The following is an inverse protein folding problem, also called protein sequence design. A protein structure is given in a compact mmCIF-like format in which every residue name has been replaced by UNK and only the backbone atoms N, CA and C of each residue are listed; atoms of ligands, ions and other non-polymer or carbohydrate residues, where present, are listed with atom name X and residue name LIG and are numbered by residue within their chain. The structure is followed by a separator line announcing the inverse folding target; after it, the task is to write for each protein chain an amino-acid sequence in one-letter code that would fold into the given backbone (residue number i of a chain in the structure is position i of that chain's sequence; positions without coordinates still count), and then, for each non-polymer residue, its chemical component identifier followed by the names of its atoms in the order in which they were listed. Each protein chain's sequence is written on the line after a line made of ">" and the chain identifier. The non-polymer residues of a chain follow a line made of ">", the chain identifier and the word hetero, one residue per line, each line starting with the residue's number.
data_IF_634633896899
#
_entry.id   IF_634633896899
#
_cell.length_a   1.000
_cell.length_b   1.000
_cell.length_c   1.000
_cell.angle_alpha   90.00
_cell.angle_beta   90.00
_cell.angle_gamma   90.00
#
_symmetry.space_group_name_H-M   'P 1'
#
loop_
_entity.id
_entity.type
_entity.pdbx_description
1 polymer ?
#
# COMPACT_ATOMS: atom_id res chain seq x y z
N UNK A 1 5.03 -11.42 -34.00
CA UNK A 1 4.91 -12.32 -32.26
C UNK A 1 3.54 -11.37 -31.77
N UNK A 2 2.58 -12.10 -31.76
CA UNK A 2 1.56 -11.46 -30.49
C UNK A 2 1.86 -11.60 -29.13
N UNK A 3 1.47 -10.02 -28.63
CA UNK A 3 1.52 -9.91 -27.43
C UNK A 3 0.53 -10.74 -26.21
N UNK A 4 1.21 -11.76 -26.07
CA UNK A 4 1.06 -12.54 -24.98
C UNK A 4 0.14 -12.44 -23.76
N UNK A 5 0.70 -10.77 -23.36
CA UNK A 5 -0.42 -10.39 -22.21
C UNK A 5 -2.21 -9.76 -22.75
N UNK A 6 -2.28 -10.08 -24.18
CA UNK A 6 -3.15 -9.28 -24.79
C UNK A 6 -4.33 -10.86 -24.95
N UNK A 7 -3.86 -12.14 -24.63
CA UNK A 7 -4.61 -13.11 -25.26
C UNK A 7 -5.44 -13.44 -24.16
N UNK A 8 -6.52 -14.11 -24.17
CA UNK A 8 -7.69 -14.71 -23.27
C UNK A 8 -7.08 -15.20 -22.18
N UNK A 9 -6.38 -16.12 -22.74
CA UNK A 9 -5.49 -17.54 -21.62
C UNK A 9 -4.48 -16.25 -20.26
N UNK A 10 -4.26 -15.43 -21.27
CA UNK A 10 -3.22 -14.61 -20.42
C UNK A 10 -4.19 -14.03 -19.15
N UNK A 11 -5.20 -13.48 -19.59
CA UNK A 11 -5.91 -12.53 -18.76
C UNK A 11 -7.05 -13.20 -17.85
N UNK A 12 -7.44 -14.86 -17.92
CA UNK A 12 -7.88 -15.15 -17.42
C UNK A 12 -7.18 -15.84 -16.49
N UNK A 13 -5.39 -16.48 -16.13
CA UNK A 13 -4.57 -16.79 -15.16
C UNK A 13 -4.31 -15.70 -14.25
N UNK A 14 -4.06 -13.87 -15.14
CA UNK A 14 -4.15 -12.88 -14.66
C UNK A 14 -5.15 -13.08 -13.40
N UNK A 15 -6.65 -12.93 -13.58
CA UNK A 15 -7.89 -12.75 -12.73
C UNK A 15 -8.25 -14.05 -11.59
N UNK A 16 -7.80 -15.42 -12.34
CA UNK A 16 -7.41 -15.96 -11.26
C UNK A 16 -6.45 -15.94 -10.19
N UNK A 17 -5.25 -15.31 -10.08
CA UNK A 17 -4.40 -14.99 -9.29
C UNK A 17 -4.40 -14.14 -8.58
N UNK A 18 -5.47 -13.17 -9.17
CA UNK A 18 -5.83 -11.82 -7.83
C UNK A 18 -6.79 -12.61 -7.31
N UNK A 19 -7.64 -13.24 -7.67
CA UNK A 19 -8.54 -14.16 -6.94
C UNK A 19 -8.10 -15.05 -5.86
N UNK A 20 -6.86 -15.92 -6.17
CA UNK A 20 -6.08 -16.80 -5.23
C UNK A 20 -5.40 -15.31 -4.34
N UNK A 21 -4.15 -14.20 -4.32
CA UNK A 21 -4.08 -13.40 -3.83
C UNK A 21 -4.89 -12.64 -2.63
N UNK A 22 -6.71 -12.80 -2.85
CA UNK A 22 -7.67 -11.91 -2.13
C UNK A 22 -7.82 -13.21 -1.23
N UNK A 23 -7.97 -14.50 -1.55
CA UNK A 23 -7.95 -15.80 -0.29
C UNK A 23 -6.65 -15.28 0.92
N UNK A 24 -5.83 -14.88 0.44
CA UNK A 24 -4.92 -15.07 0.96
C UNK A 24 -4.38 -13.73 1.93
N UNK A 25 -5.48 -12.78 1.84
CA UNK A 25 -5.36 -11.46 2.47
C UNK A 25 -5.05 -10.66 1.75
N UNK A 26 -4.34 -10.53 0.27
CA UNK A 26 -3.16 -9.65 -0.26
C UNK A 26 -4.56 -8.95 -1.61
N UNK A 27 -4.18 -7.75 -1.50
CA UNK A 27 -4.90 -6.93 -2.52
C UNK A 27 -3.94 -6.25 -2.92
N UNK A 28 -3.86 -6.59 -4.79
CA UNK A 28 -2.28 -6.13 -5.18
C UNK A 28 -2.87 -5.41 -6.38
N UNK A 29 -2.48 -4.57 -7.21
CA UNK A 29 -2.54 -3.70 -8.01
C UNK A 29 -2.15 -4.94 -9.20
N UNK A 30 -3.57 -4.64 -10.35
CA UNK A 30 -4.10 -5.61 -11.41
C UNK A 30 -2.67 -5.58 -12.56
N UNK A 31 -1.95 -4.40 -12.46
CA UNK A 31 -0.73 -4.03 -13.35
C UNK A 31 0.05 -5.10 -12.91
N UNK A 32 0.88 -4.74 -11.77
CA UNK A 32 1.82 -5.82 -10.81
C UNK A 32 1.53 -7.16 -11.00
N UNK A 33 0.16 -7.56 -10.74
CA UNK A 33 0.25 -8.92 -11.03
C UNK A 33 0.54 -9.44 -12.56
N UNK A 34 -0.15 -8.65 -13.80
CA UNK A 34 0.37 -9.00 -15.09
C UNK A 34 1.57 -8.76 -15.15
N UNK A 35 2.73 -7.97 -14.83
CA UNK A 35 4.37 -8.07 -15.25
C UNK A 35 4.59 -8.79 -14.10
N UNK A 36 4.39 -9.45 -12.74
CA UNK A 36 4.99 -11.01 -12.54
C UNK A 36 4.48 -12.27 -13.19
N UNK A 37 3.32 -11.96 -13.47
CA UNK A 37 2.81 -12.96 -14.39
C UNK A 37 3.50 -13.26 -15.90
N UNK A 38 3.68 -12.33 -16.56
CA UNK A 38 4.25 -12.07 -17.75
C UNK A 38 6.23 -12.67 -17.77
N UNK A 39 6.47 -11.90 -16.60
CA UNK A 39 8.04 -12.42 -15.83
C UNK A 39 7.80 -14.18 -15.58
N UNK A 40 7.12 -14.51 -15.18
CA UNK A 40 7.08 -15.85 -14.88
C UNK A 40 6.89 -16.91 -16.21
N UNK A 41 6.00 -16.10 -17.21
CA UNK A 41 5.89 -17.07 -18.16
C UNK A 41 7.57 -16.86 -18.78
N UNK A 42 7.43 -15.67 -19.32
CA UNK A 42 8.93 -15.66 -19.88
C UNK A 42 10.22 -16.79 -19.83
N UNK A 43 10.52 -16.78 -17.99
CA UNK A 43 11.35 -17.03 -17.26
C UNK A 43 11.33 -18.74 -17.97
N UNK A 44 9.80 -19.15 -17.83
CA UNK A 44 9.34 -20.96 -18.01
C UNK A 44 9.81 -21.54 -19.26
N UNK A 45 9.08 -20.43 -20.29
CA UNK A 45 9.25 -20.16 -21.57
C UNK A 45 10.93 -20.75 -21.78
N UNK A 46 11.84 -19.64 -21.15
CA UNK A 46 13.05 -19.98 -21.79
C UNK A 46 14.14 -21.37 -21.12
N UNK A 47 13.29 -21.77 -19.39
CA UNK A 47 13.85 -22.57 -19.09
C UNK A 47 13.73 -23.82 -19.60
N UNK A 48 12.55 -24.02 -20.24
CA UNK A 48 11.81 -25.51 -20.88
C UNK A 48 11.89 -25.36 -22.32
N UNK A 49 12.41 -24.32 -22.97
CA UNK A 49 12.83 -24.52 -24.23
C UNK A 49 11.18 -24.27 -25.00
N UNK A 50 10.67 -23.31 -24.73
CA UNK A 50 8.82 -23.26 -25.57
C UNK A 50 8.94 -22.25 -25.40
N UNK A 51 8.10 -21.77 -26.56
CA UNK A 51 7.48 -20.27 -26.60
C UNK A 51 6.57 -19.88 -25.30
N UNK A 52 6.17 -18.73 -25.20
CA UNK A 52 5.83 -17.68 -24.19
C UNK A 52 4.09 -18.87 -24.55
N UNK A 53 3.71 -18.57 -24.98
CA UNK A 53 2.23 -19.12 -25.45
C UNK A 53 2.16 -20.54 -24.63
N UNK A 54 2.77 -21.32 -25.20
CA UNK A 54 2.79 -22.89 -24.59
C UNK A 54 3.69 -22.73 -23.28
N UNK A 55 4.02 -22.08 -22.81
CA UNK A 55 4.43 -21.79 -21.33
C UNK A 55 3.66 -21.51 -20.55
N UNK A 56 2.24 -20.30 -21.33
CA UNK A 56 1.37 -19.65 -20.24
C UNK A 56 0.52 -21.16 -19.70
N UNK A 57 0.62 -22.34 -19.98
CA UNK A 57 0.28 -23.66 -19.95
C UNK A 57 0.48 -24.34 -18.89
N UNK A 58 1.81 -23.90 -18.40
CA UNK A 58 2.29 -24.37 -17.45
C UNK A 58 2.31 -23.38 -15.78
N UNK A 59 1.78 -22.22 -16.58
CA UNK A 59 1.47 -21.57 -14.85
C UNK A 59 1.00 -21.79 -14.05
N UNK A 60 1.03 -22.17 -13.07
CA UNK A 60 -0.44 -22.30 -11.92
C UNK A 60 -0.23 -20.28 -11.69
N UNK A 61 -2.06 -20.07 -11.38
CA UNK A 61 -1.96 -18.79 -10.51
C UNK A 61 -1.54 -19.01 -9.17
N UNK A 62 -1.48 -20.35 -8.20
CA UNK A 62 -0.90 -20.31 -7.00
C UNK A 62 0.60 -20.15 -6.67
N UNK A 63 1.24 -20.59 -8.10
CA UNK A 63 2.51 -20.27 -7.96
C UNK A 63 3.21 -18.69 -7.89
N UNK A 64 2.24 -18.11 -8.85
CA UNK A 64 2.35 -16.38 -9.07
C UNK A 64 2.09 -16.27 -7.96
N UNK A 65 0.31 -16.72 -7.21
CA UNK A 65 0.32 -15.75 -5.55
C UNK A 65 1.51 -15.98 -5.03
N UNK A 66 2.38 -17.48 -4.88
CA UNK A 66 3.36 -17.94 -3.84
C UNK A 66 3.94 -16.53 -4.14
N UNK A 67 4.92 -16.45 -4.93
CA UNK A 67 6.15 -15.47 -5.36
C UNK A 67 5.58 -14.06 -5.00
N UNK A 68 4.32 -13.79 -5.21
CA UNK A 68 3.52 -12.36 -5.00
C UNK A 68 3.93 -12.05 -3.42
N UNK A 69 3.30 -13.37 -2.75
CA UNK A 69 3.50 -13.01 -1.33
C UNK A 69 4.90 -13.34 -0.58
N UNK A 70 5.52 -13.91 -1.07
CA UNK A 70 6.87 -14.14 -0.44
C UNK A 70 7.88 -12.11 -1.14
N UNK A 71 7.85 -12.10 -2.17
CA UNK A 71 8.48 -11.10 -2.28
C UNK A 71 7.54 -9.71 -1.47
N UNK A 72 6.42 -10.55 -1.03
CA UNK A 72 5.58 -8.84 -0.17
C UNK A 72 5.64 -8.99 1.29
N UNK A 73 6.82 -10.19 1.54
CA UNK A 73 7.13 -10.96 3.15
C UNK A 73 7.98 -9.45 4.02
N UNK A 74 7.44 -8.41 4.80
CA UNK A 74 8.10 -7.15 5.12
C UNK A 74 9.50 -7.56 6.10
N UNK A 75 9.88 -9.10 6.15
CA UNK A 75 11.28 -9.60 6.73
C UNK A 75 12.17 -9.63 5.55
N UNK A 76 11.84 -9.75 4.46
CA UNK A 76 13.26 -9.98 3.36
C UNK A 76 13.59 -8.68 3.00
N UNK A 77 15.21 -8.56 2.79
CA UNK A 77 15.90 -7.18 2.07
C UNK A 77 15.03 -7.42 0.94
N UNK A 78 15.43 -5.72 0.26
CA UNK A 78 14.36 -5.50 -0.34
C UNK A 78 12.82 -5.49 -0.97
N UNK A 79 12.39 -5.99 0.58
CA UNK A 79 10.36 -5.94 0.58
C UNK A 79 10.19 -4.37 0.33
N UNK A 80 11.25 -3.37 0.72
CA UNK A 80 10.91 -2.04 0.69
C UNK A 80 10.49 -1.45 -0.49
N UNK A 81 10.92 -1.99 -1.27
CA UNK A 81 10.70 -2.09 -3.09
C UNK A 81 9.33 -2.24 -3.54
N UNK A 82 8.72 -3.14 -2.68
CA UNK A 82 7.35 -3.80 -3.20
C UNK A 82 5.94 -2.98 -2.57
N UNK A 83 6.02 -2.14 -3.69
CA UNK A 83 5.24 -1.15 -3.50
C UNK A 83 3.46 -1.22 -3.99
N UNK A 84 3.57 -2.38 -4.33
CA UNK A 84 1.71 -2.56 -5.42
C UNK A 84 0.96 -3.50 -4.44
N UNK A 85 1.45 -3.95 -3.66
CA UNK A 85 0.72 -5.17 -2.53
C UNK A 85 0.17 -4.13 -1.40
N UNK A 86 -0.99 -4.94 -1.04
CA UNK A 86 -1.82 -4.22 0.40
C UNK A 86 -2.44 -5.00 1.05
N UNK A 87 -2.83 -5.14 2.04
CA UNK A 87 -3.73 -6.09 2.94
C UNK A 87 -5.38 -5.90 2.69
N UNK A 88 -5.99 -7.24 2.70
CA UNK A 88 -7.50 -7.01 1.89
C UNK A 88 -8.03 -6.86 3.50
N UNK A 89 -8.95 -5.17 3.04
CA UNK A 89 -9.66 -5.32 4.13
C UNK A 89 -11.43 -5.70 3.94
N UNK A 90 -11.15 -6.29 5.61
CA UNK A 90 -12.47 -7.31 5.41
C UNK A 90 -13.25 -6.53 6.45
N UNK A 91 -12.99 -5.44 7.27
CA UNK A 91 -14.10 -4.23 7.96
C UNK A 91 -14.87 -3.44 6.58
N UNK A 92 -16.02 -3.68 6.48
CA UNK A 92 -16.79 -2.86 5.84
C UNK A 92 -17.42 -1.87 6.13
N UNK A 93 -17.47 -1.45 7.77
CA UNK A 93 -17.80 -0.50 8.43
C UNK A 93 -17.31 0.87 7.51
N UNK A 94 -18.13 1.87 7.84
CA UNK A 94 -17.72 3.14 8.03
C UNK A 94 -18.18 3.99 9.20
N UNK A 95 -17.61 5.29 9.37
CA UNK A 95 -18.04 6.17 10.12
C UNK A 95 -17.80 7.54 9.70
N UNK A 96 -18.61 8.70 9.89
CA UNK A 96 -18.63 10.13 9.68
C UNK A 96 -17.84 10.42 10.24
N UNK A 97 -17.11 11.43 9.55
CA UNK A 97 -16.00 12.51 9.55
C UNK A 97 -16.11 13.76 9.05
N UNK A 98 -15.91 14.71 9.76
CA UNK A 98 -16.04 16.44 9.75
C UNK A 98 -14.45 16.61 8.66
N UNK A 99 -14.94 17.83 7.76
CA UNK A 99 -14.15 18.29 7.07
C UNK A 99 -12.29 17.98 7.53
N UNK A 100 -12.29 18.95 8.77
CA UNK A 100 -11.21 19.83 8.84
C UNK A 100 -10.41 18.03 9.37
N UNK A 101 -10.99 17.38 10.07
CA UNK A 101 -10.52 15.55 10.72
C UNK A 101 -10.21 14.79 9.43
N UNK A 102 -10.75 15.02 8.31
CA UNK A 102 -10.44 14.15 7.35
C UNK A 102 -8.95 14.92 6.52
N UNK A 103 -9.18 16.60 6.64
CA UNK A 103 -8.10 17.20 5.93
C UNK A 103 -6.65 16.77 6.98
N UNK A 104 -6.62 16.70 8.12
CA UNK A 104 -6.33 16.30 9.03
C UNK A 104 -5.48 14.47 8.71
N UNK A 105 -6.57 14.14 8.73
CA UNK A 105 -5.26 12.78 8.18
C UNK A 105 -4.95 12.26 6.80
N UNK A 106 -5.44 13.24 5.84
CA UNK A 106 -4.78 13.07 4.53
C UNK A 106 -3.28 14.15 4.47
N UNK A 107 -2.83 15.11 5.23
CA UNK A 107 -2.13 15.61 5.79
C UNK A 107 -0.98 14.42 6.49
N UNK A 108 -1.39 13.85 7.47
CA UNK A 108 -0.75 13.24 8.29
C UNK A 108 -0.19 11.70 7.66
N UNK A 109 -1.11 11.25 6.25
CA UNK A 109 -0.68 10.59 5.74
C UNK A 109 0.24 11.00 4.93
N UNK A 110 0.19 11.80 4.08
CA UNK A 110 1.38 12.53 3.41
C UNK A 110 2.73 12.80 3.85
N UNK A 111 2.82 13.25 5.54
CA UNK A 111 3.76 13.74 5.58
C UNK A 111 4.54 12.17 6.30
N UNK A 112 3.78 11.51 6.65
CA UNK A 112 4.52 10.13 6.74
C UNK A 112 4.78 9.31 5.48
N UNK A 113 4.26 9.91 4.34
CA UNK A 113 4.48 9.22 2.99
C UNK A 113 5.87 9.95 2.53
N UNK A 114 5.73 10.97 3.07
CA UNK A 114 7.26 11.66 2.38
C UNK A 114 8.72 11.29 3.38
N UNK A 115 8.69 10.83 4.83
CA UNK A 115 9.42 10.40 5.41
C UNK A 115 10.06 8.80 4.47
N UNK A 116 8.94 8.23 4.30
CA UNK A 116 9.30 6.61 3.66
C UNK A 116 9.86 6.83 2.78
N UNK A 117 9.36 7.84 1.58
CA UNK A 117 9.71 8.26 0.31
C UNK A 117 11.53 8.79 0.77
N UNK A 118 11.74 9.87 1.25
CA UNK A 118 13.09 10.24 1.58
C UNK A 118 13.83 9.35 2.37
N UNK A 119 13.27 8.16 3.07
CA UNK A 119 14.34 7.52 3.52
C UNK A 119 14.33 5.70 2.75
N UNK A 120 14.18 5.90 1.44
CA UNK A 120 13.98 4.62 0.10
C UNK A 120 13.00 3.64 0.81
N UNK A 121 12.13 3.86 1.41
CA UNK A 121 10.91 3.05 1.12
C UNK A 121 9.62 3.07 0.22
N UNK A 122 10.02 2.84 -0.02
CA UNK A 122 8.82 2.88 -1.84
C UNK A 122 7.84 2.17 -1.45
N UNK A 123 7.59 1.08 -0.01
CA UNK A 123 6.62 0.62 -0.37
C UNK A 123 5.71 1.19 0.69
N UNK A 124 6.14 1.81 1.56
CA UNK A 124 5.31 2.75 2.60
C UNK A 124 5.10 3.96 2.54
N UNK A 125 5.92 4.69 1.04
CA UNK A 125 5.45 5.50 0.95
C UNK A 125 4.27 5.41 -0.20
N UNK A 126 4.49 4.44 -0.93
CA UNK A 126 3.16 4.22 -2.19
C UNK A 126 1.85 3.84 -1.12
N UNK A 127 2.09 3.12 -0.57
CA UNK A 127 0.59 2.58 0.60
C UNK A 127 0.39 3.67 1.00
N UNK A 128 1.35 4.88 1.95
CA UNK A 128 0.77 6.05 2.85
C UNK A 128 -0.28 7.31 1.39
N UNK A 129 0.43 7.29 0.49
CA UNK A 129 -0.11 7.87 -0.78
C UNK A 129 -1.17 7.21 -1.04
N UNK A 130 -1.04 6.52 -1.41
CA UNK A 130 -3.13 5.67 -1.48
C UNK A 130 -3.77 6.02 0.00
N UNK A 131 -3.56 5.78 0.94
CA UNK A 131 -3.91 6.07 1.97
C UNK A 131 -4.72 7.60 2.06
N UNK A 132 -3.39 8.54 1.92
CA UNK A 132 -4.17 10.01 1.12
C UNK A 132 -5.23 10.25 0.42
N UNK A 133 -4.91 8.99 -0.70
CA UNK A 133 -6.16 9.05 -2.08
C UNK A 133 -7.06 9.04 -1.72
N UNK A 134 -7.36 7.95 -0.96
CA UNK A 134 -8.60 7.39 -0.63
C UNK A 134 -9.55 8.60 0.75
N UNK A 135 -8.88 8.28 1.28
CA UNK A 135 -9.41 9.78 2.24
C UNK A 135 -9.62 11.21 1.55
N UNK A 136 -8.98 11.63 0.74
CA UNK A 136 -9.12 12.52 -0.48
C UNK A 136 -10.05 12.58 -1.41
N UNK A 137 -10.12 11.31 -1.57
CA UNK A 137 -11.91 10.94 -2.46
C UNK A 137 -12.60 10.84 -1.58
N UNK A 138 -12.96 10.24 -0.54
CA UNK A 138 -13.95 10.33 0.47
C UNK A 138 -14.11 11.85 0.91
N UNK A 139 -13.43 12.93 1.10
CA UNK A 139 -13.64 14.49 1.15
C UNK A 139 -14.12 15.01 -0.29
N UNK A 140 -14.17 14.32 -1.28
CA UNK A 140 -14.82 14.57 -2.74
C UNK A 140 -16.23 13.97 -3.05
N UNK A 141 -16.42 13.62 -2.37
CA UNK A 141 -18.14 12.11 -2.70
C UNK A 141 -18.77 13.01 -2.11
N UNK A 142 -19.11 13.89 -1.04
CA UNK A 142 -19.76 14.73 -0.64
C UNK A 142 -20.35 16.08 -0.51
N UNK A 143 -20.09 16.46 -1.72
CA UNK A 143 -19.53 18.06 -1.94
C UNK A 143 -20.81 18.70 -1.34
N UNK A 144 -22.20 18.64 -0.61
CA UNK A 144 -23.31 18.97 0.43
C UNK A 144 -22.79 19.26 1.45
N UNK A 145 -21.88 19.01 2.14
CA UNK A 145 -21.29 18.57 3.22
C UNK A 145 -22.30 18.80 4.51
N UNK A 146 -23.46 18.16 4.24
CA UNK A 146 -24.64 18.74 5.44
C UNK A 146 -24.50 17.38 6.58
N UNK A 147 -23.59 16.18 6.12
CA UNK A 147 -23.64 14.94 7.43
C UNK A 147 -21.98 14.47 8.16
N UNK A 148 -21.75 14.67 6.95
CA UNK A 148 -20.45 14.10 7.22
C UNK A 148 -19.96 13.25 6.66
N UNK A 149 -18.67 13.22 6.13
CA UNK A 149 -18.17 12.14 4.43
C UNK A 149 -17.55 10.84 5.70
N UNK A 150 -18.41 9.89 4.94
CA UNK A 150 -18.26 8.29 5.38
C UNK A 150 -16.84 7.97 5.41
N UNK A 151 -16.32 7.56 6.29
CA UNK A 151 -14.80 7.10 5.88
C UNK A 151 -14.60 5.75 6.04
N UNK A 152 -14.08 4.42 5.75
CA UNK A 152 -13.76 3.20 5.93
C UNK A 152 -13.16 2.91 7.31
N UNK A 153 -13.71 2.58 7.99
CA UNK A 153 -12.74 1.85 9.52
C UNK A 153 -11.25 1.50 9.13
N UNK A 154 -11.69 0.35 8.22
CA UNK A 154 -10.13 -0.07 7.52
C UNK A 154 -8.95 0.94 6.89
N UNK A 155 -9.04 2.08 6.33
CA UNK A 155 -8.37 3.26 5.99
C UNK A 155 -7.52 4.01 7.34
N UNK A 156 -8.89 3.85 8.54
CA UNK A 156 -8.28 4.85 9.80
C UNK A 156 -7.21 3.75 10.76
N UNK A 157 -7.93 2.19 10.82
CA UNK A 157 -6.89 1.75 11.20
C UNK A 157 -5.06 0.87 10.48
N UNK A 158 -5.22 1.01 8.94
CA UNK A 158 -3.98 1.40 8.45
C UNK A 158 -3.60 2.66 8.68
N UNK A 159 -3.80 3.84 8.55
CA UNK A 159 -3.30 4.62 8.68
C UNK A 159 -2.47 4.59 10.02
N UNK A 160 -3.38 4.96 11.26
CA UNK A 160 -3.01 4.45 12.56
C UNK A 160 -1.66 3.65 12.51
N UNK A 161 -1.60 2.60 11.92
CA UNK A 161 -0.58 1.44 12.19
C UNK A 161 0.69 2.34 11.32
N UNK A 162 0.38 3.03 9.92
CA UNK A 162 1.39 3.14 9.38
C UNK A 162 2.12 4.86 10.02
N UNK A 163 1.36 5.62 10.59
CA UNK A 163 1.63 6.33 11.85
C UNK A 163 2.90 5.91 12.64
N UNK A 164 2.03 4.86 13.24
CA UNK A 164 3.23 4.46 14.59
C UNK A 164 4.18 3.78 14.11
N UNK A 165 4.23 2.71 12.72
CA UNK A 165 5.89 2.87 12.29
C UNK A 165 6.67 3.35 11.91
N UNK A 166 5.92 4.69 11.17
CA UNK A 166 7.29 5.94 10.89
C UNK A 166 7.58 6.45 12.10
N UNK A 167 6.52 6.79 13.49
CA UNK A 167 6.80 7.29 14.18
C UNK A 167 7.92 6.39 15.12
N UNK A 168 7.87 5.40 15.05
CA UNK A 168 9.14 4.32 15.58
C UNK A 168 10.45 4.42 15.29
N UNK A 169 10.40 4.41 13.36
CA UNK A 169 11.43 4.73 13.02
C UNK A 169 12.24 6.38 12.91
N UNK A 170 11.50 7.30 13.16
CA UNK A 170 12.16 8.00 13.59
C UNK A 170 12.35 8.62 14.88
N UNK A 171 12.15 7.48 15.94
CA UNK A 171 12.17 7.90 17.26
C UNK A 171 13.64 6.57 17.30
N UNK A 172 13.46 6.07 16.91
CA UNK A 172 15.12 5.07 16.45
C UNK A 172 15.97 5.67 15.55
N UNK A 173 16.44 6.83 15.48
CA UNK A 173 17.01 7.95 14.38
C UNK A 173 17.55 6.91 13.17
N UNK A 174 16.24 5.76 12.64
CA UNK A 174 16.72 5.11 11.43
C UNK A 174 16.38 6.09 10.38
N UNK A 175 14.90 7.12 10.51
CA UNK A 175 14.42 7.79 9.91
C UNK A 175 14.82 9.24 10.08
N UNK A 176 14.87 10.03 9.01
CA UNK A 176 14.86 11.69 8.95
C UNK A 176 14.42 12.14 8.18
N UNK A 177 13.61 13.60 8.12
CA UNK A 177 13.25 14.30 7.01
C UNK A 177 14.41 14.66 5.63
N UNK A 178 15.83 14.52 6.29
CA UNK A 178 17.04 15.02 5.60
C UNK A 178 17.85 13.97 5.87
N UNK A 179 18.16 13.27 5.40
CA UNK A 179 18.81 12.01 5.64
C UNK A 179 20.41 11.52 5.03
N UNK A 180 20.54 12.90 4.04
CA UNK A 180 21.74 13.54 3.92
C UNK A 180 23.04 12.66 4.84
N UNK A 181 22.66 12.90 5.27
CA UNK A 181 24.00 12.53 7.01
C UNK A 181 24.82 13.71 7.70
N UNK A 182 23.83 15.25 6.93
CA UNK A 182 24.51 16.33 7.61
C UNK A 182 23.68 16.95 8.18
N UNK A 183 23.95 17.70 9.17
CA UNK A 183 23.24 17.97 10.55
C UNK A 183 22.56 19.63 9.96
N UNK A 184 21.76 19.53 10.03
CA UNK A 184 20.39 20.78 9.18
C UNK A 184 19.41 21.07 10.39
N UNK A 185 19.90 20.82 12.00
CA UNK A 185 18.75 20.33 12.50
C UNK A 185 17.96 20.37 12.81
N UNK A 186 17.90 19.28 11.61
CA UNK A 186 16.41 17.91 11.71
C UNK A 186 16.02 17.80 12.69
N UNK A 187 16.74 16.88 13.52
CA UNK A 187 16.38 16.57 14.79
C UNK A 187 15.06 17.08 15.56
N UNK A 188 14.98 18.63 15.53
CA UNK A 188 14.21 19.43 16.48
C UNK A 188 12.33 19.15 15.62
N UNK A 189 12.59 19.01 13.87
CA UNK A 189 12.12 18.67 12.98
C UNK A 189 11.16 17.47 13.58
N UNK A 190 12.31 16.73 12.97
CA UNK A 190 11.87 15.07 13.59
C UNK A 190 10.96 14.89 14.31
N UNK A 191 11.65 15.14 15.85
CA UNK A 191 10.69 15.45 16.83
C UNK A 191 9.24 15.94 16.84
N UNK A 192 9.33 17.26 16.26
CA UNK A 192 8.10 17.73 15.73
C UNK A 192 7.11 17.07 15.26
N UNK A 193 8.07 16.54 14.31
CA UNK A 193 6.87 15.51 12.99
C UNK A 193 6.48 14.18 14.00
N UNK A 194 7.27 13.63 14.44
CA UNK A 194 6.94 12.13 15.73
C UNK A 194 5.80 12.38 16.30
N UNK A 195 5.63 13.92 17.51
CA UNK A 195 5.06 14.16 18.19
C UNK A 195 3.33 14.62 17.09
N UNK A 196 3.47 15.07 16.46
CA UNK A 196 2.22 15.52 15.49
C UNK A 196 1.36 14.12 14.63
N UNK A 197 2.42 13.05 14.11
CA UNK A 197 1.55 11.94 13.78
C UNK A 197 1.40 10.96 14.97
N UNK A 198 1.50 11.12 16.34
CA UNK A 198 0.81 10.37 17.17
C UNK A 198 -0.53 10.78 17.74
N UNK A 199 -0.60 12.47 17.88
CA UNK A 199 -1.55 13.08 17.82
C UNK A 199 -2.52 12.49 16.71
N UNK A 200 -2.17 12.68 15.35
CA UNK A 200 -2.87 11.98 14.16
C UNK A 200 -3.41 10.46 14.31
N UNK A 201 -2.30 10.10 14.88
CA UNK A 201 -2.85 8.12 15.06
C UNK A 201 -4.16 7.72 16.04
N UNK A 202 -3.73 8.85 16.83
CA UNK A 202 -4.58 8.75 18.40
C UNK A 202 -6.41 9.40 17.63
N UNK A 203 -6.10 10.37 16.70
CA UNK A 203 -7.14 10.86 16.42
C UNK A 203 -7.87 10.08 15.17
N UNK A 204 -7.05 9.04 14.27
CA UNK A 204 -7.76 8.16 14.10
C UNK A 204 -8.60 6.76 14.36
N UNK A 205 -7.78 6.23 15.21
CA UNK A 205 -8.38 5.60 16.48
C UNK A 205 -9.24 6.42 16.94
N UNK A 206 -9.56 7.33 17.39
CA UNK A 206 -10.75 7.71 18.32
C UNK A 206 -12.12 8.05 17.04
N UNK A 207 -12.21 8.24 15.93
CA UNK A 207 -12.62 8.30 14.59
C UNK A 207 -13.00 6.45 14.29
N UNK A 208 -12.46 5.75 14.42
CA UNK A 208 -12.75 4.28 14.19
C UNK A 208 -13.84 3.55 15.25
N UNK A 209 -13.27 3.92 16.40
CA UNK A 209 -14.45 3.95 18.17
C UNK A 209 -15.89 4.27 17.65
N UNK A 210 -16.21 5.16 16.82
CA UNK A 210 -17.69 5.78 16.16
C UNK A 210 -18.06 4.76 15.44
N UNK A 211 -17.65 4.11 15.20
CA UNK A 211 -18.30 2.37 14.28
C UNK A 211 -18.21 1.32 15.42
N UNK A 212 -18.14 1.40 16.50
CA UNK A 212 -18.23 0.51 17.53
C UNK A 212 -19.72 0.46 17.90
#
# INVERSE_FOLDING_TARGET
>A
MTDIRATPAFRSLTARTDAVLLTRGLQVEPTAVRGVLAQVVTVTAERIGLDEEEALHLVSPETVADLIVRAADVRLDGAEDVHAVRPVRVDARTVPADLGTLGRLVMAAAQAGKYAATNHDGRAAAHLMDLATELGATLTADPAGNDGSMVPVGVLDELADHLDRTIARIEEAEWSICPCGEDHDQTDVDTGAARTMRHDATLARELRRLGD
#
